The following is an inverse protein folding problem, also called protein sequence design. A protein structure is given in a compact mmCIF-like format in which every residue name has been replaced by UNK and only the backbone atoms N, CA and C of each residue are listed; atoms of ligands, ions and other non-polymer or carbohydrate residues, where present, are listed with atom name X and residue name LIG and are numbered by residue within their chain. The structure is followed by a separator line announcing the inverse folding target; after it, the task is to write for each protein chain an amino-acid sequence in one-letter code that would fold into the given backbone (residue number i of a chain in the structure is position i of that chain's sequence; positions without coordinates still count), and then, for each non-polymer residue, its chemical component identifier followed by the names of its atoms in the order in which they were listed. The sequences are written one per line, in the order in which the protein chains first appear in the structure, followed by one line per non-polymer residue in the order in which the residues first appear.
data_IF_906567534126
#
_entry.id   IF_906567534126
#
_cell.length_a   1.000
_cell.length_b   1.000
_cell.length_c   1.000
_cell.angle_alpha   90.00
_cell.angle_beta   90.00
_cell.angle_gamma   90.00
#
_symmetry.space_group_name_H-M   'P 1'
#
loop_
_entity.id
_entity.type
_entity.pdbx_description
1 polymer ?
#
# COMPACT_ATOMS: atom_id res chain seq x y z
N UNK A 1 -10.69 -11.28 -2.07
CA UNK A 1 -10.79 -12.26 -1.15
C UNK A 1 -10.59 -12.20 -0.13
N UNK A 2 -9.95 -11.31 0.75
CA UNK A 2 -10.17 -10.86 1.96
C UNK A 2 -11.55 -10.30 2.48
N UNK A 3 -12.34 -9.36 1.83
CA UNK A 3 -13.35 -8.88 2.17
C UNK A 3 -14.37 -10.15 2.39
N UNK A 4 -14.73 -10.99 1.24
CA UNK A 4 -14.90 -12.40 0.96
C UNK A 4 -15.11 -13.05 2.61
N UNK A 5 -13.68 -13.29 2.45
CA UNK A 5 -13.31 -14.23 3.84
C UNK A 5 -14.05 -13.42 5.59
N UNK A 6 -13.71 -12.59 5.51
CA UNK A 6 -13.74 -11.31 6.62
C UNK A 6 -15.57 -11.41 6.37
N UNK A 7 -15.99 -11.05 6.06
CA UNK A 7 -17.59 -11.27 5.88
C UNK A 7 -18.54 -12.74 6.25
N UNK A 8 -17.96 -13.59 5.87
CA UNK A 8 -17.90 -15.29 5.80
C UNK A 8 -17.53 -15.10 7.97
N UNK A 9 -16.47 -14.91 7.85
CA UNK A 9 -16.19 -15.19 9.39
C UNK A 9 -17.41 -14.21 10.49
N UNK A 10 -17.42 -13.02 10.28
CA UNK A 10 -18.11 -12.04 10.84
C UNK A 10 -19.37 -12.58 10.90
N UNK A 11 -20.01 -13.27 9.83
CA UNK A 11 -21.69 -13.54 9.52
C UNK A 11 -21.79 -15.09 10.53
N UNK A 12 -20.28 -16.03 10.31
CA UNK A 12 -20.70 -16.91 11.04
C UNK A 12 -20.51 -16.44 12.55
N UNK A 13 -19.89 -15.91 13.23
CA UNK A 13 -19.66 -15.46 14.47
C UNK A 13 -21.54 -14.79 15.18
N UNK A 14 -21.97 -13.63 14.19
CA UNK A 14 -22.74 -12.95 14.58
C UNK A 14 -23.76 -13.65 14.44
N UNK A 15 -24.45 -14.87 13.61
CA UNK A 15 -25.39 -15.72 13.74
C UNK A 15 -25.13 -16.80 14.36
N UNK A 16 -23.93 -16.80 15.41
CA UNK A 16 -24.23 -17.99 16.48
C UNK A 16 -24.58 -17.03 17.63
N UNK A 17 -24.15 -15.57 17.75
CA UNK A 17 -24.04 -15.08 18.83
C UNK A 17 -25.75 -14.60 19.27
N UNK A 18 -26.57 -14.50 17.72
CA UNK A 18 -27.80 -14.42 18.10
C UNK A 18 -28.75 -15.50 18.37
N UNK A 19 -27.99 -16.93 18.39
CA UNK A 19 -28.78 -18.32 18.19
C UNK A 19 -28.19 -18.98 19.76
N UNK A 20 -27.55 -18.01 20.33
CA UNK A 20 -26.97 -18.23 21.92
C UNK A 20 -27.91 -18.79 22.48
N UNK A 21 -27.99 -20.10 23.15
CA UNK A 21 -28.50 -20.68 23.96
C UNK A 21 -28.61 -20.38 25.65
N UNK A 22 -28.92 -19.99 26.72
CA UNK A 22 -28.52 -20.29 27.87
C UNK A 22 -27.78 -20.81 28.15
N UNK A 23 -28.01 -22.56 27.92
CA UNK A 23 -27.37 -23.48 28.82
C UNK A 23 -26.06 -23.89 27.84
N UNK A 24 -25.76 -23.50 26.71
CA UNK A 24 -24.71 -23.94 25.78
C UNK A 24 -23.80 -22.17 25.22
N UNK A 25 -24.29 -21.50 25.95
CA UNK A 25 -23.60 -20.13 25.58
C UNK A 25 -22.05 -20.32 25.01
N UNK A 26 -20.96 -20.91 25.97
CA UNK A 26 -19.36 -21.36 25.63
C UNK A 26 -19.74 -22.00 24.29
N UNK A 27 -20.59 -22.97 23.38
CA UNK A 27 -20.21 -23.99 22.21
C UNK A 27 -20.94 -23.83 21.34
N UNK A 28 -21.85 -22.70 21.49
CA UNK A 28 -22.65 -22.10 20.38
C UNK A 28 -21.53 -20.95 19.66
N UNK A 29 -20.41 -20.03 20.24
CA UNK A 29 -19.62 -19.18 19.76
C UNK A 29 -18.49 -19.77 18.72
N UNK A 30 -18.41 -20.66 19.30
CA UNK A 30 -17.44 -21.38 18.85
C UNK A 30 -17.16 -22.83 18.99
N UNK A 31 -17.02 -24.08 17.84
CA UNK A 31 -16.63 -25.41 18.20
C UNK A 31 -15.85 -25.81 18.27
N UNK A 32 -14.09 -25.28 17.89
CA UNK A 32 -12.96 -25.67 17.81
C UNK A 32 -12.07 -24.43 18.04
N UNK A 33 -10.71 -25.18 18.03
CA UNK A 33 -9.24 -24.24 18.61
C UNK A 33 -9.13 -23.06 17.11
N UNK A 34 -9.62 -23.93 15.70
CA UNK A 34 -9.40 -22.91 14.65
C UNK A 34 -10.33 -22.06 14.40
N UNK A 35 -11.67 -21.80 15.12
CA UNK A 35 -12.60 -20.89 15.35
C UNK A 35 -12.41 -19.87 16.00
N UNK A 36 -11.90 -20.16 17.33
CA UNK A 36 -11.42 -19.26 18.22
C UNK A 36 -10.06 -18.19 17.95
N UNK A 37 -9.23 -19.08 16.66
CA UNK A 37 -7.97 -18.37 15.80
C UNK A 37 -8.84 -17.17 15.15
N UNK A 38 -10.30 -17.76 14.34
CA UNK A 38 -10.45 -16.70 13.25
C UNK A 38 -11.37 -15.90 13.79
N UNK A 39 -11.67 -15.59 15.13
CA UNK A 39 -12.61 -14.73 16.38
C UNK A 39 -11.11 -13.61 16.63
N UNK A 40 -10.37 -14.11 16.88
CA UNK A 40 -9.26 -13.45 17.47
C UNK A 40 -8.53 -12.63 16.38
N UNK A 41 -8.01 -13.72 15.33
CA UNK A 41 -8.02 -12.74 13.94
C UNK A 41 -9.02 -11.03 13.80
N UNK A 42 -10.21 -11.77 13.89
CA UNK A 42 -10.78 -10.71 13.60
C UNK A 42 -11.39 -9.92 14.34
N UNK A 43 -11.16 -9.90 15.53
CA UNK A 43 -11.17 -9.35 16.46
C UNK A 43 -9.74 -8.18 16.36
N UNK A 44 -8.82 -8.40 16.21
CA UNK A 44 -7.51 -7.86 15.66
C UNK A 44 -7.65 -6.71 14.87
N UNK A 45 -8.00 -7.11 14.08
CA UNK A 45 -8.37 -6.42 12.43
C UNK A 45 -9.43 -5.35 12.97
N UNK A 46 -10.41 -5.65 13.74
CA UNK A 46 -11.74 -4.47 13.78
C UNK A 46 -11.37 -3.94 14.79
N UNK A 47 -10.97 -4.42 16.23
CA UNK A 47 -10.13 -3.86 17.04
C UNK A 47 -9.26 -2.74 16.83
N UNK A 48 -7.91 -2.71 16.52
CA UNK A 48 -6.85 -2.14 16.09
C UNK A 48 -7.37 -0.75 15.24
N UNK A 49 -8.50 -1.32 13.80
CA UNK A 49 -8.82 -0.43 13.30
C UNK A 49 -10.33 0.84 13.71
N UNK A 50 -11.17 -0.01 14.51
CA UNK A 50 -11.62 0.55 15.22
C UNK A 50 -10.94 2.06 16.41
N UNK A 51 -10.02 1.06 17.00
CA UNK A 51 -9.41 2.15 18.14
C UNK A 51 -8.64 3.36 17.15
N UNK A 52 -7.99 3.31 16.16
CA UNK A 52 -7.56 4.41 15.54
C UNK A 52 -8.10 5.40 15.05
N UNK A 53 -9.48 4.77 14.54
CA UNK A 53 -10.78 6.00 14.19
C UNK A 53 -11.29 6.68 15.57
N UNK A 54 -11.97 6.06 16.52
CA UNK A 54 -12.76 6.63 17.59
C UNK A 54 -11.27 7.52 18.34
N UNK A 55 -9.73 7.08 18.65
CA UNK A 55 -8.67 8.05 18.88
C UNK A 55 -8.40 8.95 18.18
N UNK A 56 -8.45 9.14 16.83
CA UNK A 56 -8.47 10.32 16.28
C UNK A 56 -6.95 10.33 15.93
N UNK A 57 -6.34 8.98 15.87
CA UNK A 57 -4.91 9.03 16.48
C UNK A 57 -4.07 9.70 14.88
N UNK A 58 -3.41 10.56 14.66
CA UNK A 58 -2.36 10.97 13.65
C UNK A 58 -1.88 10.03 13.64
N UNK A 59 -1.82 9.39 12.25
CA UNK A 59 -1.31 8.52 11.41
C UNK A 59 -0.28 9.55 10.49
N UNK A 60 1.11 8.61 10.60
CA UNK A 60 2.54 9.30 10.09
C UNK A 60 2.30 8.19 8.94
N UNK A 61 2.36 8.82 7.28
CA UNK A 61 2.96 8.29 6.68
C UNK A 61 2.92 7.15 6.77
N UNK A 62 1.43 6.64 5.32
CA UNK A 62 1.80 5.69 5.03
C UNK A 62 1.02 4.13 6.04
N UNK A 63 1.43 2.96 5.36
CA UNK A 63 0.93 1.72 6.23
C UNK A 63 1.63 1.17 7.28
N UNK A 64 2.62 2.23 7.66
CA UNK A 64 4.00 1.55 8.47
C UNK A 64 3.31 1.40 10.19
N UNK A 65 2.34 1.83 10.47
CA UNK A 65 1.52 1.37 11.72
C UNK A 65 0.79 0.44 11.61
N UNK A 66 0.72 0.28 10.98
CA UNK A 66 -0.76 -0.53 10.58
C UNK A 66 -0.02 -2.55 10.15
N UNK A 67 1.02 -2.70 9.85
CA UNK A 67 1.98 -3.03 9.26
C UNK A 67 1.28 -4.62 9.46
N UNK A 68 1.58 -4.48 10.93
CA UNK A 68 0.87 -5.90 11.62
C UNK A 68 -0.38 -6.34 10.81
N UNK A 69 -1.27 -5.56 10.72
CA UNK A 69 -2.58 -5.84 10.23
C UNK A 69 -2.38 -6.89 8.91
N UNK A 70 -1.54 -6.77 8.26
CA UNK A 70 -1.05 -7.49 6.57
C UNK A 70 -1.11 -9.20 6.97
N UNK A 71 -0.59 -9.28 7.94
CA UNK A 71 -0.74 -11.08 8.31
C UNK A 71 -1.77 -11.81 8.63
N UNK A 72 -2.84 -10.61 9.38
CA UNK A 72 -4.61 -11.38 9.30
C UNK A 72 -4.88 -11.03 8.43
N UNK A 73 -4.62 -9.77 7.10
CA UNK A 73 -5.61 -9.38 5.64
C UNK A 73 -4.98 -10.85 5.00
N UNK A 74 -4.00 -11.65 5.00
CA UNK A 74 -3.67 -12.56 3.98
C UNK A 74 -4.02 -14.06 4.72
N UNK A 75 -4.20 -13.82 6.25
CA UNK A 75 -5.18 -15.26 6.35
C UNK A 75 -6.02 -15.35 5.91
N UNK A 76 -6.76 -13.85 6.28
CA UNK A 76 -8.39 -14.20 5.65
C UNK A 76 -8.22 -14.70 4.18
N UNK A 77 -7.71 -13.27 3.77
CA UNK A 77 -7.44 -14.09 2.33
C UNK A 77 -7.40 -15.83 1.85
N UNK A 78 -6.74 -16.23 2.44
CA UNK A 78 -6.03 -17.43 2.27
C UNK A 78 -7.41 -18.66 2.42
N UNK A 79 -7.85 -18.10 4.13
CA UNK A 79 -9.52 -19.00 4.56
C UNK A 79 -10.45 -18.94 3.13
N UNK A 80 -10.20 -17.78 2.86
CA UNK A 80 -11.33 -17.16 1.63
C UNK A 80 -11.00 -18.28 0.31
N UNK A 81 -9.81 -18.26 0.02
CA UNK A 81 -9.64 -19.29 -0.84
C UNK A 81 -10.10 -20.71 -0.76
N UNK A 82 -8.98 -20.95 0.20
CA UNK A 82 -9.73 -22.41 0.94
C UNK A 82 -11.07 -22.96 0.71
N UNK A 83 -12.11 -22.12 0.92
CA UNK A 83 -13.84 -22.31 1.23
C UNK A 83 -13.91 -21.95 0.06
N UNK A 84 -13.38 -21.61 -0.86
CA UNK A 84 -13.86 -21.08 -2.32
C UNK A 84 -13.49 -22.57 -3.23
N UNK A 85 -12.34 -22.58 -2.81
CA UNK A 85 -11.55 -24.32 -3.63
C UNK A 85 -12.46 -25.32 -2.97
N UNK A 86 -13.02 -25.75 -1.85
CA UNK A 86 -13.51 -27.11 -1.35
C UNK A 86 -14.83 -26.71 -1.85
N UNK A 87 -15.71 -25.47 -1.88
CA UNK A 87 -16.61 -25.30 -3.10
C UNK A 87 -16.90 -25.98 -3.88
N UNK A 88 -15.78 -25.46 -4.75
CA UNK A 88 -15.67 -25.61 -6.31
C UNK A 88 -15.22 -27.39 -6.91
N UNK A 89 -14.33 -27.83 -5.49
CA UNK A 89 -14.33 -29.40 -5.94
C UNK A 89 -15.30 -30.05 -5.60
N UNK A 90 -16.23 -29.50 -4.64
CA UNK A 90 -17.32 -30.59 -4.11
C UNK A 90 -18.47 -30.40 -5.67
N UNK A 91 -18.52 -29.34 -6.20
CA UNK A 91 -19.06 -29.54 -7.34
C UNK A 91 -18.94 -30.14 -8.99
N UNK A 92 -17.85 -29.55 -9.30
CA UNK A 92 -16.80 -29.43 -10.16
C UNK A 92 -15.20 -30.38 -10.01
N UNK A 93 -14.27 -31.46 -10.53
CA UNK A 93 -13.19 -31.67 -10.81
C UNK A 93 -12.43 -30.11 -11.02
N UNK A 94 -13.25 -29.45 -11.70
CA UNK A 94 -12.11 -27.94 -12.66
C UNK A 94 -11.45 -27.39 -12.10
N UNK A 95 -10.33 -27.32 -12.00
CA UNK A 95 -8.91 -26.46 -11.51
C UNK A 95 -8.85 -25.14 -11.91
N UNK A 96 -10.45 -24.22 -12.74
CA UNK A 96 -10.52 -23.00 -13.52
C UNK A 96 -9.91 -22.05 -12.71
N UNK A 97 -10.25 -22.19 -11.30
CA UNK A 97 -10.18 -21.03 -10.13
C UNK A 97 -8.45 -20.76 -10.07
N UNK A 98 -7.71 -21.88 -9.57
CA UNK A 98 -5.82 -21.41 -10.26
C UNK A 98 -5.61 -21.10 -11.28
N UNK A 99 -5.92 -21.22 -12.19
CA UNK A 99 -5.51 -20.71 -13.34
C UNK A 99 -6.17 -19.27 -13.01
N UNK A 100 -7.11 -18.49 -12.79
CA UNK A 100 -7.19 -17.51 -12.82
C UNK A 100 -6.43 -16.70 -11.73
N UNK A 101 -6.25 -17.29 -10.63
CA UNK A 101 -5.40 -17.08 -9.62
C UNK A 101 -4.09 -16.68 -9.69
N UNK A 102 -3.38 -17.69 -10.81
CA UNK A 102 -1.84 -17.71 -11.50
C UNK A 102 -1.94 -16.10 -12.37
N UNK A 103 -3.03 -16.37 -13.44
CA UNK A 103 -3.30 -15.17 -14.03
C UNK A 103 -3.22 -14.07 -13.64
N UNK A 104 -3.76 -13.59 -12.38
CA UNK A 104 -3.40 -12.33 -11.55
C UNK A 104 -2.23 -12.11 -10.92
N UNK A 105 -1.32 -12.96 -10.24
CA UNK A 105 -0.18 -12.98 -10.12
C UNK A 105 0.90 -12.94 -11.20
N UNK A 106 0.59 -13.18 -12.47
CA UNK A 106 1.12 -12.80 -13.52
C UNK A 106 1.26 -11.76 -13.32
N UNK A 107 0.14 -10.69 -13.50
CA UNK A 107 -0.31 -9.40 -13.78
C UNK A 107 0.36 -8.28 -13.00
N UNK A 108 -0.06 -8.52 -11.36
CA UNK A 108 0.64 -8.11 -10.59
C UNK A 108 2.23 -8.04 -10.72
N UNK A 109 2.99 -9.25 -10.72
CA UNK A 109 4.31 -9.18 -10.98
C UNK A 109 4.72 -8.31 -12.43
N UNK A 110 4.05 -8.27 -13.48
CA UNK A 110 4.45 -7.52 -14.66
C UNK A 110 4.03 -5.94 -14.13
N UNK A 111 3.15 -5.58 -13.47
CA UNK A 111 3.00 -4.18 -13.16
C UNK A 111 3.70 -3.81 -12.19
N UNK A 112 4.67 -4.56 -11.23
CA UNK A 112 5.41 -4.25 -10.24
C UNK A 112 6.78 -3.87 -11.53
N UNK A 113 7.28 -4.65 -11.82
CA UNK A 113 8.28 -4.46 -12.67
C UNK A 113 8.26 -3.08 -13.84
N UNK A 114 6.79 -2.93 -14.42
CA UNK A 114 6.70 -1.77 -14.99
C UNK A 114 7.04 -0.41 -14.30
N UNK A 115 6.09 -0.54 -13.24
CA UNK A 115 6.37 0.52 -12.32
C UNK A 115 7.72 0.69 -10.97
N UNK A 116 8.58 -0.22 -11.60
CA UNK A 116 9.91 -0.10 -11.14
C UNK A 116 10.68 1.22 -10.76
N UNK A 117 11.39 1.94 -10.43
CA UNK A 117 11.59 1.99 -8.82
C UNK A 117 10.16 2.44 -8.17
N UNK A 118 9.55 3.04 -8.87
CA UNK A 118 8.02 3.61 -8.14
C UNK A 118 7.03 2.82 -7.64
N UNK A 119 7.40 1.44 -7.39
CA UNK A 119 6.06 1.18 -6.82
C UNK A 119 5.48 1.83 -5.39
N UNK A 120 5.88 2.06 -4.47
CA UNK A 120 4.91 2.76 -3.81
C UNK A 120 4.31 3.79 -3.88
N UNK A 121 4.73 4.45 -5.08
CA UNK A 121 3.25 5.18 -5.93
C UNK A 121 2.63 4.66 -6.45
N UNK A 122 2.54 3.81 -6.50
CA UNK A 122 1.02 3.16 -7.53
C UNK A 122 -0.38 2.90 -7.34
N UNK A 123 -1.45 3.57 -7.29
CA UNK A 123 -2.79 3.70 -7.32
C UNK A 123 -3.08 2.95 -8.73
N UNK A 124 -4.37 2.32 -7.97
CA UNK A 124 -5.11 1.64 -8.91
C UNK A 124 -6.25 2.60 -10.22
N UNK A 125 -6.57 2.44 -10.79
CA UNK A 125 -7.00 3.04 -11.64
C UNK A 125 -8.19 3.85 -11.10
N UNK A 126 -8.90 3.38 -9.55
CA UNK A 126 -9.60 4.27 -9.22
C UNK A 126 -9.60 5.16 -8.53
N UNK A 127 -8.18 4.83 -7.42
CA UNK A 127 -7.96 6.09 -6.95
C UNK A 127 -6.78 7.07 -7.58
N UNK A 128 -6.14 6.22 -8.78
CA UNK A 128 -5.45 7.34 -9.88
C UNK A 128 -5.75 8.97 -9.56
N UNK A 129 -6.78 9.58 -10.22
CA UNK A 129 -7.32 10.97 -9.87
C UNK A 129 -6.88 11.56 -8.89
N UNK A 130 -7.56 10.82 -7.88
CA UNK A 130 -7.25 11.48 -6.84
C UNK A 130 -6.24 11.30 -5.11
N UNK A 131 -5.71 10.64 -5.86
CA UNK A 131 -4.45 10.41 -5.35
C UNK A 131 -3.83 11.63 -4.85
N UNK A 132 -3.49 11.99 -4.90
CA UNK A 132 -2.49 13.59 -5.17
C UNK A 132 -3.60 14.66 -4.05
N UNK A 133 -4.84 14.39 -3.99
CA UNK A 133 -5.36 14.82 -3.12
C UNK A 133 -5.31 14.59 -1.39
N UNK A 134 -5.42 13.17 -1.75
CA UNK A 134 -5.66 12.25 -0.23
C UNK A 134 -4.59 11.68 0.10
N UNK A 135 -3.20 11.47 -0.35
CA UNK A 135 -2.10 10.97 -0.20
C UNK A 135 -1.13 11.65 -0.41
N UNK A 136 -0.01 11.60 0.74
CA UNK A 136 1.46 12.02 0.42
C UNK A 136 2.14 11.27 -0.69
N UNK A 137 2.14 11.82 -2.03
CA UNK A 137 2.75 11.09 -3.04
C UNK A 137 4.07 10.84 -3.19
N UNK A 138 5.28 10.53 -3.31
CA UNK A 138 6.61 10.46 -2.99
C UNK A 138 7.37 11.42 -1.75
N UNK A 139 6.95 10.48 -1.20
CA UNK A 139 7.13 11.32 0.76
C UNK A 139 8.99 10.60 0.53
N UNK A 140 9.29 9.68 0.10
CA UNK A 140 10.63 9.44 0.19
C UNK A 140 11.60 10.32 -0.95
N UNK A 141 10.99 10.87 -2.16
CA UNK A 141 11.65 11.66 -2.39
C UNK A 141 12.31 10.64 -3.96
N UNK A 142 11.54 9.61 -4.10
CA UNK A 142 12.23 9.31 -5.54
C UNK A 142 12.57 9.36 -6.85
N UNK A 143 11.32 10.57 -6.83
CA UNK A 143 11.12 11.48 -8.45
C UNK A 143 12.29 12.51 -8.57
N UNK A 144 12.96 12.72 -7.31
CA UNK A 144 13.96 13.55 -7.03
C UNK A 144 15.48 13.27 -8.40
N UNK A 145 15.76 12.14 -8.07
CA UNK A 145 16.60 11.56 -8.97
C UNK A 145 16.59 11.78 -10.53
N UNK A 146 15.09 11.46 -11.06
CA UNK A 146 14.84 11.12 -12.10
C UNK A 146 14.34 12.74 -13.12
N UNK A 147 13.91 13.47 -11.97
CA UNK A 147 14.17 15.02 -12.26
C UNK A 147 15.17 15.59 -12.36
N UNK A 148 16.15 15.53 -11.83
CA UNK A 148 17.92 15.69 -11.97
C UNK A 148 18.24 15.34 -13.43
N UNK A 149 18.18 13.77 -13.40
CA UNK A 149 18.63 13.22 -14.76
C UNK A 149 17.82 13.80 -16.08
N UNK A 150 16.05 14.30 -15.95
CA UNK A 150 15.69 15.09 -17.12
C UNK A 150 16.55 16.52 -17.30
N UNK A 151 16.84 16.94 -16.44
CA UNK A 151 17.13 18.56 -16.44
C UNK A 151 18.51 18.52 -17.39
N UNK A 152 19.66 17.14 -16.42
CA UNK A 152 20.57 17.09 -17.20
C UNK A 152 20.87 17.00 -18.28
N UNK A 153 19.67 16.28 -19.27
CA UNK A 153 19.54 15.43 -20.41
C UNK A 153 18.79 17.18 -21.40
N UNK A 154 18.10 17.49 -20.35
CA UNK A 154 17.52 18.68 -21.43
C UNK A 154 18.73 20.30 -21.28
N UNK A 155 19.70 20.18 -20.41
CA UNK A 155 20.29 21.21 -20.75
C UNK A 155 21.98 20.81 -20.49
N UNK A 156 22.64 20.38 -21.57
CA UNK A 156 23.52 19.51 -22.12
C UNK A 156 24.40 20.50 -22.15
N UNK A 157 24.05 21.57 -22.30
CA UNK A 157 25.52 22.72 -22.88
C UNK A 157 25.52 23.68 -21.83
N UNK A 158 24.75 23.60 -20.61
CA UNK A 158 24.62 24.70 -19.86
C UNK A 158 25.85 23.76 -18.54
N UNK A 159 26.74 25.01 -18.03
CA UNK A 159 28.04 24.61 -17.10
C UNK A 159 27.27 24.36 -15.88
N UNK A 160 26.12 24.98 -15.64
CA UNK A 160 25.32 24.93 -13.97
C UNK A 160 23.96 25.38 -14.09
N UNK A 161 23.58 24.39 -13.28
CA UNK A 161 22.12 24.53 -13.55
C UNK A 161 21.53 24.84 -12.68
N UNK A 162 21.05 26.27 -11.88
CA UNK A 162 20.48 26.30 -10.71
C UNK A 162 18.61 25.53 -10.17
N UNK A 163 19.03 24.48 -9.22
CA UNK A 163 17.44 24.02 -8.76
C UNK A 163 16.87 24.93 -7.84
N UNK A 164 15.65 25.56 -7.43
CA UNK A 164 15.03 25.79 -6.65
C UNK A 164 14.22 24.65 -6.16
N UNK A 165 14.06 24.81 -4.34
CA UNK A 165 13.26 23.15 -3.62
C UNK A 165 12.56 23.83 -3.26
N UNK A 166 11.21 23.36 -3.76
CA UNK A 166 10.10 23.91 -3.01
C UNK A 166 9.21 22.52 -2.91
N UNK A 167 9.90 21.54 -1.71
CA UNK A 167 9.98 20.50 -1.06
C UNK A 167 10.29 20.05 -0.01
N UNK A 168 9.49 19.73 1.29
CA UNK A 168 9.91 19.17 2.22
C UNK A 168 11.15 18.01 2.34
N UNK A 169 11.68 17.36 1.00
CA UNK A 169 12.04 16.16 1.04
C UNK A 169 13.59 16.82 0.33
N UNK A 170 14.75 16.65 1.23
CA UNK A 170 16.03 17.60 0.72
C UNK A 170 16.65 16.95 -0.66
N UNK A 171 15.90 17.49 -1.55
CA UNK A 171 16.95 17.23 -3.18
C UNK A 171 18.52 16.93 -3.07
N UNK A 172 19.50 17.71 -2.11
CA UNK A 172 20.71 17.35 -2.07
C UNK A 172 21.06 15.65 -2.05
N UNK A 173 20.49 14.79 -1.03
CA UNK A 173 20.37 13.86 -1.19
C UNK A 173 20.14 12.65 -2.42
N UNK A 174 19.10 13.19 -3.43
CA UNK A 174 19.10 12.80 -4.97
C UNK A 174 20.70 13.17 -6.12
N UNK A 175 21.02 14.33 -5.59
CA UNK A 175 22.38 14.56 -6.27
C UNK A 175 23.49 13.51 -5.77
N UNK A 176 23.00 13.07 -4.40
CA UNK A 176 24.27 11.75 -4.43
C UNK A 176 24.33 10.62 -4.86
N UNK A 177 22.98 10.72 -5.62
CA UNK A 177 22.84 9.06 -6.25
C UNK A 177 23.51 9.57 -8.03
N UNK A 178 23.62 10.48 -8.56
CA UNK A 178 24.63 10.88 -9.56
C UNK A 178 25.67 10.93 -10.35
N UNK A 179 26.48 11.36 -11.30
CA UNK A 179 27.47 10.25 -11.57
C UNK A 179 28.13 11.95 -10.90
N UNK A 180 30.03 11.49 -10.91
CA UNK A 180 30.37 12.56 -10.53
C UNK A 180 30.76 14.14 -11.49
N UNK A 181 30.42 13.67 -12.82
CA UNK A 181 30.59 14.54 -14.12
C UNK A 181 29.29 15.36 -13.55
N UNK A 182 28.10 15.26 -13.41
CA UNK A 182 26.83 15.62 -13.44
C UNK A 182 26.23 16.62 -12.13
N UNK A 183 27.13 15.39 -10.64
CA UNK A 183 26.95 16.74 -9.70
C UNK A 183 27.58 17.94 -9.52
N UNK A 184 28.43 18.12 -10.39
CA UNK A 184 28.83 19.44 -10.66
C UNK A 184 28.53 20.75 -11.42
N UNK A 185 27.34 19.97 -12.33
CA UNK A 185 26.58 20.83 -13.16
C UNK A 185 25.78 21.52 -11.96
N UNK A 186 24.98 21.01 -10.79
CA UNK A 186 23.71 20.99 -10.31
C UNK A 186 23.97 21.93 -9.15
N UNK A 187 23.40 23.14 -8.88
CA UNK A 187 23.41 24.26 -7.58
C UNK A 187 22.13 24.33 -7.17
N UNK A 188 21.96 23.82 -5.81
CA UNK A 188 20.80 23.74 -5.19
C UNK A 188 20.92 25.50 -4.54
N UNK A 189 19.77 26.20 -4.90
CA UNK A 189 19.47 27.73 -4.47
C UNK A 189 18.92 27.61 -3.66
N UNK A 190 17.93 26.24 -2.95
CA UNK A 190 17.10 26.76 -2.00
C UNK A 190 16.08 26.98 -2.40
N UNK A 191 15.45 27.85 -1.34
CA UNK A 191 14.13 28.54 -1.81
C UNK A 191 13.80 30.14 -2.37
N UNK A 192 15.48 30.34 -2.94
CA UNK A 192 15.56 31.82 -3.38
C UNK A 192 14.97 31.13 -5.10
N UNK A 193 13.91 31.22 -5.11
CA UNK A 193 12.95 30.71 -6.60
C UNK A 193 13.47 31.99 -7.75
N UNK A 194 13.76 33.18 -7.30
CA UNK A 194 14.54 34.14 -8.21
C UNK A 194 15.63 33.75 -9.03
N UNK A 195 16.73 32.67 -8.50
CA UNK A 195 17.88 32.75 -8.64
C UNK A 195 17.76 31.15 -9.66
N UNK A 196 16.91 30.45 -9.78
CA UNK A 196 16.26 28.92 -10.27
C UNK A 196 15.92 29.06 -11.44
N UNK A 197 16.74 28.20 -12.20
CA UNK A 197 16.23 27.83 -13.50
C UNK A 197 15.09 26.91 -13.57
N UNK A 198 15.19 26.05 -12.43
CA UNK A 198 14.08 24.99 -12.37
C UNK A 198 13.65 24.60 -11.01
N UNK A 199 12.21 24.31 -10.60
CA UNK A 199 11.89 24.60 -9.53
C UNK A 199 11.54 23.01 -9.01
N UNK A 200 12.04 21.90 -8.03
CA UNK A 200 11.78 20.86 -7.37
C UNK A 200 11.12 21.13 -6.78
N UNK A 201 9.19 20.27 -7.01
CA UNK A 201 8.32 19.87 -5.55
C UNK A 201 8.27 18.28 -5.79
N UNK A 202 7.71 18.02 -4.84
CA UNK A 202 7.05 16.09 -4.96
C UNK A 202 5.96 16.27 -4.14
N UNK A 203 5.26 18.01 -3.99
CA UNK A 203 3.74 18.28 -3.54
C UNK A 203 3.33 17.97 -2.01
N UNK A 204 4.60 18.31 -1.55
CA UNK A 204 4.75 17.74 0.11
C UNK A 204 4.90 19.45 0.44
N UNK A 205 3.95 19.61 1.65
CA UNK A 205 4.20 20.76 1.85
C UNK A 205 4.24 20.40 3.24
#
# INVERSE_FOLDING_TARGET
LFIIGYFQIFRRFFLRFLNIKDNTYYYDLWRSINEKKDLFILFNITGAISYLILSEVILYNGWRHLYFINTFIIYIATYAFYRIDLSLQSKSKNKFHYYISILFLITIIYKMTIYHPFQKIYFNNYFKEISHLNFEIDYDGLSGKKFLKEILVLEKDKNIINIGVASWYPLHRSIKLLDKKDRKKINIVGQDFQKADYIYSNFIS
#
